data_IF_711021948689
#
_entry.id   IF_711021948689
#
_cell.length_a   1.000
_cell.length_b   1.000
_cell.length_c   1.000
_cell.angle_alpha   90.00
_cell.angle_beta   90.00
_cell.angle_gamma   90.00
#
_symmetry.space_group_name_H-M   'P 1'
#
loop_
_entity.id
_entity.type
_entity.pdbx_description
1 polymer ?
#
# COMPACT_ATOMS: atom_id res chain seq x y z
N UNK A 1 -52.49 1.22 -14.98
CA UNK A 1 -52.92 1.85 -16.09
C UNK A 1 -52.02 1.81 -17.04
N UNK A 2 -51.74 1.49 -18.28
CA UNK A 2 -51.01 1.66 -19.09
C UNK A 2 -50.64 3.43 -20.09
N UNK A 3 -49.38 3.68 -20.38
CA UNK A 3 -49.22 4.56 -21.73
C UNK A 3 -48.04 3.88 -21.91
N UNK A 4 -47.89 3.42 -23.73
CA UNK A 4 -46.99 2.84 -24.56
C UNK A 4 -47.08 3.77 -25.37
N UNK A 5 -45.95 3.69 -26.60
CA UNK A 5 -45.52 4.19 -27.87
C UNK A 5 -45.13 5.70 -27.77
N UNK A 6 -44.54 6.60 -29.22
CA UNK A 6 -44.37 6.21 -30.50
C UNK A 6 -42.60 7.07 -30.56
N UNK A 7 -41.78 6.63 -30.64
CA UNK A 7 -41.35 6.78 -32.06
C UNK A 7 -40.36 7.84 -32.88
N UNK A 8 -39.44 7.75 -32.63
CA UNK A 8 -38.85 8.90 -33.82
C UNK A 8 -37.58 7.32 -34.67
N UNK A 9 -37.93 7.51 -35.86
CA UNK A 9 -36.57 6.85 -36.94
C UNK A 9 -35.74 7.79 -37.09
N UNK A 10 -34.98 6.81 -37.45
CA UNK A 10 -33.31 7.07 -38.15
C UNK A 10 -33.89 8.12 -39.50
N UNK A 11 -32.52 8.80 -39.97
CA UNK A 11 -31.89 8.87 -41.81
C UNK A 11 -30.47 8.50 -41.51
N UNK A 12 -29.73 7.69 -41.75
CA UNK A 12 -29.36 7.22 -43.02
C UNK A 12 -28.42 8.28 -43.82
N UNK A 13 -26.75 7.46 -44.12
CA UNK A 13 -26.17 7.88 -45.33
C UNK A 13 -25.84 8.74 -45.69
N UNK A 14 -23.83 9.10 -45.90
CA UNK A 14 -23.55 9.82 -46.63
C UNK A 14 -22.09 9.22 -46.59
N UNK A 15 -21.98 7.53 -47.66
CA UNK A 15 -21.67 8.03 -48.98
C UNK A 15 -20.25 8.71 -49.23
N UNK A 16 -19.35 7.50 -49.51
CA UNK A 16 -17.98 6.91 -49.76
C UNK A 16 -17.35 8.26 -50.82
N UNK A 17 -16.22 8.52 -51.21
CA UNK A 17 -15.15 7.83 -51.90
C UNK A 17 -14.24 8.81 -52.33
N UNK A 18 -12.98 8.46 -53.40
CA UNK A 18 -12.11 8.99 -54.06
C UNK A 18 -10.95 10.00 -53.43
N UNK A 19 -9.72 10.03 -53.55
CA UNK A 19 -8.64 8.71 -54.99
C UNK A 19 -7.69 9.06 -54.32
N UNK A 20 -7.03 7.61 -54.66
CA UNK A 20 -5.50 7.22 -54.59
C UNK A 20 -4.60 8.33 -55.37
N UNK A 21 -3.01 7.48 -55.23
CA UNK A 21 -1.91 7.66 -55.33
C UNK A 21 -0.82 6.70 -54.99
N UNK A 22 -0.42 5.74 -55.66
CA UNK A 22 0.44 4.81 -55.61
C UNK A 22 1.94 5.65 -55.50
N UNK A 23 2.72 4.72 -54.76
CA UNK A 23 3.78 4.72 -55.48
C UNK A 23 4.96 4.13 -54.24
N UNK A 24 5.58 2.63 -54.68
CA UNK A 24 6.89 2.35 -54.29
C UNK A 24 7.24 1.36 -53.68
N UNK A 25 7.40 -0.20 -53.85
CA UNK A 25 8.05 -1.01 -52.62
C UNK A 25 9.74 -0.83 -53.22
N UNK A 26 10.83 -1.76 -52.15
CA UNK A 26 10.37 -2.33 -51.57
C UNK A 26 11.47 -2.35 -50.47
N UNK A 27 11.06 -3.81 -49.43
CA UNK A 27 12.15 -4.38 -48.61
C UNK A 27 13.22 -3.74 -47.71
N UNK A 28 13.06 -3.95 -46.52
CA UNK A 28 13.65 -4.36 -45.15
C UNK A 28 13.13 -5.20 -44.66
N UNK A 29 13.56 -6.66 -44.27
CA UNK A 29 12.47 -7.24 -43.74
C UNK A 29 13.97 -7.05 -42.25
N UNK A 30 13.60 -6.10 -41.26
CA UNK A 30 14.39 -5.79 -39.91
C UNK A 30 13.71 -7.15 -39.14
N UNK A 31 13.99 -8.16 -39.09
CA UNK A 31 13.65 -8.87 -37.34
C UNK A 31 14.15 -8.26 -36.29
N UNK A 32 12.97 -7.71 -35.79
CA UNK A 32 13.13 -6.87 -34.18
C UNK A 32 13.71 -8.55 -33.35
N UNK A 33 14.59 -8.33 -33.56
CA UNK A 33 14.82 -9.68 -31.96
C UNK A 33 14.88 -8.54 -30.71
N UNK A 34 13.76 -8.74 -30.31
CA UNK A 34 13.90 -8.23 -28.93
C UNK A 34 14.43 -8.52 -27.83
N UNK A 35 15.85 -7.90 -27.72
CA UNK A 35 16.56 -8.00 -26.49
C UNK A 35 16.42 -7.39 -25.83
N UNK A 36 15.35 -8.69 -24.88
CA UNK A 36 14.90 -8.96 -23.59
C UNK A 36 15.92 -8.18 -22.48
N UNK A 37 16.28 -6.89 -22.41
CA UNK A 37 17.09 -6.61 -21.67
C UNK A 37 16.05 -6.48 -20.24
N UNK A 38 16.19 -7.56 -19.39
CA UNK A 38 15.59 -8.21 -18.26
C UNK A 38 16.07 -6.58 -17.16
N UNK A 39 15.31 -5.55 -17.45
CA UNK A 39 14.88 -4.68 -16.34
C UNK A 39 14.67 -5.20 -15.20
N UNK A 40 15.91 -4.91 -14.46
CA UNK A 40 15.94 -4.95 -12.90
C UNK A 40 14.98 -4.28 -12.50
N UNK A 41 13.65 -4.30 -11.92
CA UNK A 41 13.33 -3.13 -11.73
C UNK A 41 13.43 -3.52 -10.02
N UNK A 42 14.18 -2.58 -9.80
CA UNK A 42 14.50 -2.09 -8.18
C UNK A 42 12.83 -1.35 -8.07
N UNK A 43 11.86 -1.99 -7.18
CA UNK A 43 10.95 -2.30 -7.09
C UNK A 43 10.67 -1.00 -6.22
N UNK A 44 10.43 0.02 -6.34
CA UNK A 44 10.49 1.34 -5.47
C UNK A 44 9.44 1.03 -3.97
N UNK A 45 10.30 0.84 -2.98
CA UNK A 45 9.28 1.01 -1.82
C UNK A 45 8.54 1.91 -1.58
N UNK A 46 7.23 1.61 -1.28
CA UNK A 46 5.80 2.45 -1.07
C UNK A 46 6.69 3.19 0.26
N UNK A 47 6.26 4.43 0.41
CA UNK A 47 7.13 5.50 1.63
C UNK A 47 6.68 5.00 2.72
N UNK A 48 7.36 5.44 3.68
CA UNK A 48 6.78 5.41 5.23
C UNK A 48 5.92 6.67 5.78
N UNK A 49 4.86 6.36 6.12
CA UNK A 49 4.14 8.05 6.65
C UNK A 49 4.04 7.86 7.69
N UNK A 50 3.88 9.03 8.66
CA UNK A 50 3.55 9.54 10.02
C UNK A 50 2.21 10.17 9.94
N UNK A 51 1.37 9.91 10.77
CA UNK A 51 0.29 10.28 10.64
C UNK A 51 0.09 11.00 12.28
N UNK A 52 -0.05 12.29 12.68
CA UNK A 52 -0.15 13.14 13.82
C UNK A 52 -1.84 12.75 13.98
N UNK A 53 -2.66 12.23 15.19
CA UNK A 53 -3.68 11.61 15.43
C UNK A 53 -4.24 13.14 15.85
N UNK A 54 -3.67 14.16 16.84
CA UNK A 54 -4.13 15.21 16.84
C UNK A 54 -4.10 16.13 15.60
N UNK A 55 -3.04 16.09 14.89
CA UNK A 55 -3.81 17.18 13.49
C UNK A 55 -4.59 16.57 12.46
N UNK A 56 -4.76 15.20 12.53
CA UNK A 56 -6.01 14.57 12.02
C UNK A 56 -5.22 14.30 10.51
N UNK A 57 -3.58 14.43 10.32
CA UNK A 57 -3.25 14.44 8.78
C UNK A 57 -1.78 13.45 9.30
N UNK A 58 -1.49 13.16 7.61
CA UNK A 58 -0.12 12.77 7.81
C UNK A 58 0.66 13.88 7.66
N UNK A 59 2.03 14.26 8.65
CA UNK A 59 2.76 15.46 9.03
C UNK A 59 4.16 14.72 8.52
N UNK A 60 4.72 13.56 7.94
CA UNK A 60 5.73 13.28 7.68
C UNK A 60 5.28 12.05 6.82
N UNK A 61 6.43 11.96 5.21
CA UNK A 61 6.62 11.46 4.43
C UNK A 61 8.35 11.22 4.18
N UNK A 62 8.27 9.85 3.93
CA UNK A 62 9.86 9.24 4.29
C UNK A 62 9.88 8.06 3.09
N UNK A 63 11.01 8.37 2.64
CA UNK A 63 11.78 7.08 1.49
C UNK A 63 11.94 5.69 2.16
N UNK A 64 11.11 4.64 2.07
CA UNK A 64 11.42 3.78 2.77
C UNK A 64 12.58 2.89 2.02
N UNK A 65 13.40 2.20 2.98
CA UNK A 65 14.51 1.71 2.76
C UNK A 65 14.64 0.45 3.38
N UNK A 66 15.91 -0.81 3.59
CA UNK A 66 16.19 -1.88 3.94
C UNK A 66 16.54 -1.76 5.52
N UNK A 67 16.02 -0.53 6.31
CA UNK A 67 16.35 -0.65 7.74
C UNK A 67 14.43 -0.59 8.16
N UNK A 68 13.92 0.16 7.99
CA UNK A 68 12.56 -0.32 8.11
C UNK A 68 12.29 -1.23 7.75
N UNK A 69 12.25 -1.69 6.62
CA UNK A 69 12.01 -3.11 6.78
C UNK A 69 12.50 -4.69 7.53
N UNK A 70 13.67 -3.99 7.96
CA UNK A 70 14.68 -5.07 8.70
C UNK A 70 13.68 -5.00 10.03
N UNK A 71 13.48 -3.37 10.56
CA UNK A 71 12.37 -3.36 12.06
C UNK A 71 11.08 -3.76 11.95
N UNK A 72 10.37 -3.70 10.59
CA UNK A 72 9.03 -4.39 10.83
C UNK A 72 8.98 -5.86 10.65
N UNK A 73 10.22 -6.35 10.08
CA UNK A 73 10.65 -7.99 10.16
C UNK A 73 10.62 -8.20 11.77
N UNK A 74 11.34 -7.08 12.15
CA UNK A 74 11.22 -7.97 13.79
C UNK A 74 9.69 -7.43 14.49
N UNK A 75 9.32 -6.61 14.38
CA UNK A 75 7.97 -6.65 14.91
C UNK A 75 7.09 -7.71 14.59
N UNK A 76 7.24 -8.11 13.41
CA UNK A 76 6.03 -9.40 12.81
C UNK A 76 6.59 -10.43 13.38
N UNK A 77 7.65 -10.80 14.16
CA UNK A 77 8.46 -11.81 14.40
C UNK A 77 8.66 -11.94 15.91
N UNK A 78 8.06 -11.05 16.40
CA UNK A 78 8.00 -10.71 17.93
C UNK A 78 6.17 -10.80 18.42
N UNK A 79 5.28 -10.75 17.35
CA UNK A 79 3.87 -10.86 18.12
C UNK A 79 3.42 -12.23 18.36
N UNK A 80 3.29 -11.70 19.77
CA UNK A 80 2.77 -12.50 21.52
C UNK A 80 1.77 -13.07 20.92
N UNK A 81 0.66 -12.67 20.60
CA UNK A 81 -0.75 -12.44 20.35
C UNK A 81 -1.73 -11.87 19.69
N UNK A 82 -2.84 -11.70 19.90
CA UNK A 82 -4.13 -10.43 19.33
C UNK A 82 -3.96 -9.51 20.98
N UNK A 83 -4.20 -7.86 19.78
CA UNK A 83 -4.30 -7.32 21.09
C UNK A 83 -5.64 -7.38 21.86
N UNK A 84 -5.50 -6.92 22.83
CA UNK A 84 -7.40 -6.42 23.26
C UNK A 84 -7.77 -5.56 22.60
N UNK A 85 -9.62 -5.42 22.93
CA UNK A 85 -10.01 -3.66 21.75
C UNK A 85 -9.34 -2.71 22.01
N UNK A 86 -9.01 -1.74 21.29
CA UNK A 86 -8.93 -0.49 21.23
C UNK A 86 -9.59 0.14 22.02
N UNK A 87 -9.48 0.87 23.14
CA UNK A 87 -10.83 1.64 23.80
C UNK A 87 -10.64 2.71 23.08
N UNK A 88 -11.67 4.20 22.75
CA UNK A 88 -11.70 5.11 21.98
C UNK A 88 -10.26 6.45 22.76
N UNK A 89 -10.47 6.00 24.40
CA UNK A 89 -9.60 7.16 25.20
C UNK A 89 -8.26 6.80 24.90
N UNK A 90 -7.42 5.83 24.03
CA UNK A 90 -6.65 5.79 24.20
C UNK A 90 -5.79 6.91 23.25
N UNK A 91 -4.53 7.26 24.25
CA UNK A 91 -3.67 8.33 24.08
C UNK A 91 -2.19 8.14 22.96
N UNK A 92 -3.40 7.20 21.66
CA UNK A 92 -1.98 7.42 20.98
C UNK A 92 -2.00 8.64 19.94
N UNK A 93 -0.28 9.00 20.45
CA UNK A 93 -0.03 10.16 19.61
C UNK A 93 0.25 10.33 18.14
N UNK A 94 0.54 8.96 17.01
CA UNK A 94 1.23 8.89 16.28
C UNK A 94 1.25 7.37 16.11
N UNK A 95 0.49 7.23 14.46
CA UNK A 95 0.50 6.22 13.65
C UNK A 95 1.50 6.36 12.56
N UNK A 96 2.35 5.10 12.72
CA UNK A 96 3.60 5.05 11.61
C UNK A 96 3.01 3.72 10.30
N UNK A 97 2.67 4.38 9.44
CA UNK A 97 2.25 3.41 7.80
C UNK A 97 3.71 2.64 7.60
N UNK A 98 4.35 1.26 7.82
CA UNK A 98 5.30 0.74 7.19
C UNK A 98 4.99 0.19 6.08
N UNK A 99 4.93 0.66 4.80
CA UNK A 99 4.60 -0.71 3.74
C UNK A 99 5.76 -1.49 3.79
N UNK A 100 5.34 -3.08 3.36
CA UNK A 100 6.41 -4.44 3.09
C UNK A 100 6.64 -4.27 1.89
N UNK A 101 8.34 -4.46 1.75
CA UNK A 101 8.46 -5.17 0.60
C UNK A 101 7.85 -6.33 -0.14
N UNK A 102 7.53 -7.05 0.58
CA UNK A 102 6.72 -8.41 0.14
C UNK A 102 5.81 -8.26 1.23
N UNK A 103 4.33 -8.77 1.06
CA UNK A 103 4.02 -9.18 2.03
C UNK A 103 4.24 -10.68 3.10
N UNK A 104 4.01 -9.78 4.52
CA UNK A 104 4.53 -10.41 5.68
C UNK A 104 3.29 -11.76 6.13
N UNK A 105 3.81 -13.52 6.12
CA UNK A 105 2.54 -14.07 7.10
C UNK A 105 2.82 -14.28 8.41
N UNK A 106 1.58 -13.91 8.82
CA UNK A 106 1.73 -13.46 10.45
C UNK A 106 0.50 -14.95 10.90
N UNK A 107 1.18 -15.60 11.95
CA UNK A 107 0.06 -16.67 12.34
C UNK A 107 0.02 -16.77 14.00
N UNK A 108 -0.92 -16.22 14.02
CA UNK A 108 -1.33 -16.21 15.81
C UNK A 108 -2.23 -16.52 16.20
N UNK A 109 -2.51 -17.15 17.19
CA UNK A 109 -3.79 -16.96 18.00
C UNK A 109 -4.96 -17.87 16.97
N UNK A 110 -4.44 -19.05 16.59
CA UNK A 110 -5.28 -19.45 15.08
C UNK A 110 -5.63 -18.68 14.35
N UNK A 111 -5.07 -18.04 13.58
CA UNK A 111 -5.39 -16.84 12.52
C UNK A 111 -3.97 -16.79 11.53
N UNK A 112 -3.78 -16.90 10.26
CA UNK A 112 -3.25 -16.76 9.62
C UNK A 112 -3.36 -15.52 8.08
N UNK A 113 -2.59 -14.42 7.97
CA UNK A 113 -2.91 -13.81 7.24
C UNK A 113 -2.17 -13.43 6.57
N UNK A 114 -1.72 -12.58 5.40
CA UNK A 114 -0.91 -12.08 4.84
C UNK A 114 -0.66 -10.58 4.98
N UNK A 115 0.37 -10.16 4.98
CA UNK A 115 0.45 -8.21 5.74
C UNK A 115 0.76 -7.68 4.91
N UNK A 116 0.25 -6.75 4.02
CA UNK A 116 1.27 -5.78 3.13
C UNK A 116 1.57 -4.24 3.58
N UNK A 117 0.78 -4.12 4.54
CA UNK A 117 1.22 -2.64 5.23
C UNK A 117 1.18 -2.88 6.81
N UNK A 118 2.00 -2.20 7.31
CA UNK A 118 2.21 -2.39 8.78
C UNK A 118 1.80 -0.95 9.30
N UNK A 119 0.65 -0.86 10.12
CA UNK A 119 0.76 0.46 11.04
C UNK A 119 0.99 0.60 12.60
N UNK A 120 1.78 0.85 12.95
CA UNK A 120 2.92 0.85 14.77
C UNK A 120 1.75 1.92 15.04
N UNK A 121 1.68 1.83 15.77
CA UNK A 121 0.81 2.83 17.00
C UNK A 121 1.43 2.95 18.03
N UNK A 122 1.61 4.39 18.60
CA UNK A 122 2.28 4.67 19.65
C UNK A 122 1.47 5.44 20.59
N UNK A 123 1.56 5.38 21.26
CA UNK A 123 0.72 5.35 22.58
C UNK A 123 1.71 5.91 23.94
N UNK A 124 1.14 7.09 24.88
CA UNK A 124 2.42 8.00 25.78
C UNK A 124 2.07 6.37 26.97
N UNK A 125 1.46 5.54 27.52
CA UNK A 125 0.86 4.96 28.32
C UNK A 125 0.58 3.63 28.51
N UNK A 126 0.98 3.12 26.63
CA UNK A 126 0.38 1.89 26.31
C UNK A 126 1.44 1.47 25.47
N UNK A 127 1.85 -0.28 25.47
CA UNK A 127 2.68 -1.05 24.60
C UNK A 127 2.49 -0.48 23.23
N UNK A 128 3.49 -0.35 22.46
CA UNK A 128 3.08 -0.16 20.81
C UNK A 128 2.38 -1.44 20.11
N UNK A 129 1.47 -1.21 19.59
CA UNK A 129 0.83 -2.34 18.97
C UNK A 129 0.56 -2.02 17.42
N UNK A 130 0.41 -3.45 16.53
CA UNK A 130 0.64 -3.29 15.26
C UNK A 130 -0.96 -3.90 14.67
N UNK A 131 -1.20 -2.73 13.72
CA UNK A 131 -2.68 -3.11 13.09
C UNK A 131 -1.77 -3.28 11.76
N UNK A 132 -2.58 -4.64 10.96
CA UNK A 132 -2.40 -4.79 9.81
C UNK A 132 -3.81 -5.32 9.06
N UNK A 133 -4.27 -5.63 8.13
CA UNK A 133 -5.72 -5.69 7.52
C UNK A 133 -5.00 -7.23 6.45
N UNK A 134 -6.44 -8.16 6.47
CA UNK A 134 -6.05 -9.26 5.60
C UNK A 134 -6.22 -8.66 4.19
N UNK A 135 -6.64 -10.07 3.40
CA UNK A 135 -6.97 -9.62 2.25
C UNK A 135 -8.27 -9.33 1.60
N UNK A 136 -9.33 -9.09 2.59
CA UNK A 136 -10.25 -8.72 2.66
C UNK A 136 -10.62 -7.53 3.62
N UNK A 137 -9.84 -6.80 3.67
CA UNK A 137 -9.08 -5.70 4.48
C UNK A 137 -10.05 -5.43 6.11
N UNK A 138 -10.02 -7.22 6.57
CA UNK A 138 -10.49 -6.71 7.92
C UNK A 138 -9.08 -6.66 9.05
N UNK A 139 -9.25 -5.41 9.74
CA UNK A 139 -7.92 -5.60 11.00
C UNK A 139 -8.12 -6.61 11.70
N UNK A 140 -6.77 -6.27 12.25
CA UNK A 140 -6.12 -6.82 13.02
C UNK A 140 -4.95 -6.20 14.00
N UNK A 141 -5.49 -6.44 15.29
CA UNK A 141 -4.15 -5.68 16.15
C UNK A 141 -3.41 -6.64 16.93
N UNK A 142 -2.21 -6.44 16.91
CA UNK A 142 -1.19 -7.12 17.50
C UNK A 142 -0.41 -6.83 18.69
N UNK A 143 -0.43 -7.44 19.72
CA UNK A 143 0.95 -7.24 20.79
C UNK A 143 2.21 -7.61 20.32
N UNK A 144 3.02 -6.88 20.48
CA UNK A 144 4.86 -7.54 20.15
C UNK A 144 5.85 -6.80 21.06
N UNK A 145 6.84 -7.65 21.13
CA UNK A 145 7.94 -7.64 22.09
C UNK A 145 9.27 -6.49 20.98
N UNK A 146 9.48 -6.76 20.17
CA UNK A 146 10.36 -6.07 19.92
C UNK A 146 10.52 -3.94 19.78
N UNK A 147 11.54 -3.77 20.39
CA UNK A 147 12.09 -2.43 20.71
C UNK A 147 11.84 -1.20 19.48
N UNK A 148 10.84 -0.44 19.67
CA UNK A 148 10.61 0.57 18.49
C UNK A 148 11.40 1.71 18.44
N UNK A 149 12.25 1.80 19.76
CA UNK A 149 13.20 2.99 19.51
C UNK A 149 14.43 3.79 18.74
N UNK A 150 14.71 2.69 18.63
CA UNK A 150 15.35 2.24 16.89
C UNK A 150 14.44 2.82 15.64
N UNK A 151 13.19 2.97 16.06
CA UNK A 151 12.57 3.21 14.46
C UNK A 151 12.14 4.63 14.63
N UNK A 152 11.55 5.15 15.90
CA UNK A 152 11.25 6.23 16.36
C UNK A 152 12.31 7.44 16.44
N UNK A 153 13.12 6.79 16.32
CA UNK A 153 14.96 8.09 16.34
C UNK A 153 14.99 8.06 14.72
N UNK A 154 15.21 7.11 13.55
CA UNK A 154 15.43 6.85 12.24
C UNK A 154 13.62 8.28 11.77
N UNK A 155 12.77 7.55 12.03
CA UNK A 155 11.81 8.49 11.94
C UNK A 155 11.82 10.10 12.23
N UNK A 156 12.38 10.36 13.42
CA UNK A 156 12.41 11.92 14.35
C UNK A 156 11.53 12.22 14.34
N UNK A 157 10.55 11.99 15.43
CA UNK A 157 9.46 12.45 15.38
C UNK A 157 8.40 11.32 16.65
N UNK A 158 8.07 11.58 17.40
CA UNK A 158 8.24 12.78 18.55
C UNK A 158 9.35 12.41 19.50
N UNK A 159 10.32 13.37 20.13
CA UNK A 159 11.13 12.89 20.97
C UNK A 159 10.90 12.26 21.73
N UNK A 160 11.78 10.96 21.86
CA UNK A 160 11.49 10.22 23.37
C UNK A 160 12.26 10.75 24.51
N UNK A 161 10.82 11.60 25.40
CA UNK A 161 11.00 12.13 26.31
C UNK A 161 11.83 11.12 27.23
N UNK A 162 13.48 11.68 27.66
CA UNK A 162 14.28 11.37 28.52
C UNK A 162 14.40 10.73 29.83
#
# INVERSE_FOLDING_TARGET
MMKVRLGRLLPMLSLALLLAALSGAPAFAEAQREDSAASSQEETLRPVQVFDVAAGKVVKTIPNDKKFQKMAKKWTGSITGLAPQLTADQSCTYVYRVPLAKPVTIQTGGISLAASDLFLFYCKEQPPMLLTFDDQRKPYLFLFDADIKPFIKKVGLPPLES
#
